data_IF_718633125093
#
_entry.id   IF_718633125093
#
_cell.length_a   1.000
_cell.length_b   1.000
_cell.length_c   1.000
_cell.angle_alpha   90.00
_cell.angle_beta   90.00
_cell.angle_gamma   90.00
#
_symmetry.space_group_name_H-M   'P 1'
#
loop_
_entity.id
_entity.type
_entity.pdbx_description
1 polymer ?
#
# COMPACT_ATOMS: atom_id res chain seq x y z
N UNK A 1 -33.54 68.05 14.16
CA UNK A 1 -35.25 68.35 14.88
C UNK A 1 -35.59 67.42 15.58
N UNK A 2 -35.54 67.72 17.08
CA UNK A 2 -36.30 67.68 17.88
C UNK A 2 -36.76 66.22 18.16
N UNK A 3 -36.95 65.94 19.60
CA UNK A 3 -37.41 66.22 20.53
C UNK A 3 -38.25 64.37 21.44
N UNK A 4 -37.79 64.33 21.96
CA UNK A 4 -38.42 65.10 23.55
C UNK A 4 -39.45 63.81 24.45
N UNK A 5 -38.84 63.31 25.41
CA UNK A 5 -39.77 63.22 26.79
C UNK A 5 -40.87 61.73 26.85
N UNK A 6 -41.35 61.66 27.60
CA UNK A 6 -40.57 61.55 29.33
C UNK A 6 -41.69 60.51 29.25
N UNK A 7 -41.05 60.10 31.27
CA UNK A 7 -41.72 60.02 32.27
C UNK A 7 -42.91 59.38 32.43
N UNK A 8 -43.12 58.39 33.04
CA UNK A 8 -42.56 57.87 34.28
C UNK A 8 -44.37 57.43 34.97
N UNK A 9 -44.32 56.49 36.63
CA UNK A 9 -44.95 56.34 37.49
C UNK A 9 -45.16 54.84 37.28
N UNK A 10 -44.11 54.11 38.43
CA UNK A 10 -44.73 53.56 39.84
C UNK A 10 -45.92 54.11 40.08
N UNK A 11 -46.11 52.27 40.21
CA UNK A 11 -47.50 51.87 41.41
C UNK A 11 -46.89 50.35 41.31
N UNK A 12 -46.47 49.53 42.77
CA UNK A 12 -46.80 49.08 43.62
C UNK A 12 -47.69 48.10 43.93
N UNK A 13 -47.98 47.05 44.43
CA UNK A 13 -47.99 45.90 45.36
C UNK A 13 -49.15 45.48 45.14
N UNK A 14 -49.19 43.85 44.79
CA UNK A 14 -50.01 43.57 45.90
C UNK A 14 -49.56 41.63 46.13
N UNK A 15 -49.44 41.33 46.80
CA UNK A 15 -48.62 39.76 47.42
C UNK A 15 -49.77 39.37 47.17
N UNK A 16 -50.05 38.19 46.84
CA UNK A 16 -51.32 36.99 47.05
C UNK A 16 -50.59 35.68 47.90
N UNK A 17 -50.62 35.66 48.80
CA UNK A 17 -49.92 34.12 49.13
C UNK A 17 -51.57 33.39 49.24
N UNK A 18 -51.79 32.53 48.47
CA UNK A 18 -52.98 31.53 48.18
C UNK A 18 -51.86 30.27 48.89
N UNK A 19 -51.89 29.87 50.21
CA UNK A 19 -51.44 28.00 50.78
C UNK A 19 -52.63 27.50 50.05
N UNK A 20 -52.09 26.44 49.09
CA UNK A 20 -52.48 25.22 49.10
C UNK A 20 -52.07 24.12 49.54
N UNK A 21 -52.98 23.24 50.00
CA UNK A 21 -52.34 22.13 50.95
C UNK A 21 -51.88 21.05 50.22
N UNK A 22 -50.35 20.54 50.65
CA UNK A 22 -49.91 19.52 50.38
C UNK A 22 -50.80 18.21 50.52
N UNK A 23 -51.57 17.68 49.88
CA UNK A 23 -51.89 16.22 49.28
C UNK A 23 -50.94 15.22 48.83
N UNK A 24 -50.40 14.76 49.34
CA UNK A 24 -48.93 14.11 49.11
C UNK A 24 -49.90 12.73 47.25
N UNK A 25 -49.21 12.35 46.79
CA UNK A 25 -49.39 11.46 45.91
C UNK A 25 -48.33 11.50 44.73
N UNK A 26 -47.05 11.31 44.98
CA UNK A 26 -46.37 10.26 43.79
C UNK A 26 -45.82 11.50 42.55
N UNK A 27 -44.47 12.22 43.02
CA UNK A 27 -43.59 12.92 42.01
C UNK A 27 -42.23 12.31 42.31
N UNK A 28 -42.48 10.66 42.47
CA UNK A 28 -41.04 10.39 42.57
C UNK A 28 -40.28 9.30 41.37
N UNK A 29 -40.87 9.88 39.79
CA UNK A 29 -40.65 9.21 38.95
C UNK A 29 -39.78 9.91 37.37
N UNK A 30 -39.99 11.31 37.36
CA UNK A 30 -39.70 11.63 36.55
C UNK A 30 -38.08 12.27 36.63
N UNK A 31 -37.43 12.87 37.94
CA UNK A 31 -35.83 13.13 38.00
C UNK A 31 -35.43 11.50 38.32
N UNK A 32 -35.86 10.76 39.19
CA UNK A 32 -35.54 9.65 39.30
C UNK A 32 -34.71 8.89 38.28
N UNK A 33 -35.56 9.49 36.74
CA UNK A 33 -35.17 8.28 35.08
C UNK A 33 -34.24 9.32 34.67
N UNK A 34 -33.87 10.82 35.33
CA UNK A 34 -32.98 11.43 34.74
C UNK A 34 -31.44 11.14 35.66
N UNK A 35 -31.53 10.48 36.70
CA UNK A 35 -30.57 10.31 37.64
C UNK A 35 -29.72 9.39 37.92
N UNK A 36 -30.64 8.44 37.42
CA UNK A 36 -30.46 6.73 37.56
C UNK A 36 -29.93 6.21 36.35
N UNK A 37 -29.29 7.02 35.42
CA UNK A 37 -28.27 6.40 34.41
C UNK A 37 -26.85 6.30 35.38
N UNK A 38 -26.88 5.40 36.51
CA UNK A 38 -25.79 5.31 37.21
C UNK A 38 -24.89 4.09 36.04
N UNK A 39 -24.67 4.93 34.41
CA UNK A 39 -23.68 4.54 34.10
C UNK A 39 -22.12 3.94 34.68
N UNK A 40 -22.14 3.08 35.67
CA UNK A 40 -21.17 3.33 36.19
C UNK A 40 -20.50 2.65 35.15
N UNK A 41 -19.48 3.04 34.59
CA UNK A 41 -18.45 2.00 34.01
C UNK A 41 -17.70 1.77 34.37
N UNK A 42 -18.35 0.40 34.70
CA UNK A 42 -17.27 -0.95 34.87
C UNK A 42 -15.89 -1.66 34.22
N UNK A 43 -15.11 -1.29 34.22
CA UNK A 43 -13.70 -1.20 33.45
C UNK A 43 -13.90 -2.79 33.47
N UNK A 44 -13.64 -3.30 32.18
CA UNK A 44 -13.38 -4.68 32.12
C UNK A 44 -11.97 -4.88 31.72
N UNK A 45 -11.70 -6.25 32.42
CA UNK A 45 -10.18 -6.53 32.40
C UNK A 45 -9.97 -6.74 30.74
N UNK A 46 -8.31 -6.26 30.46
CA UNK A 46 -8.38 -5.71 29.11
C UNK A 46 -7.98 -7.07 28.12
N UNK A 47 -7.77 -7.93 29.32
CA UNK A 47 -7.82 -9.76 28.07
C UNK A 47 -8.88 -9.94 27.47
N UNK A 48 -9.97 -10.02 28.83
CA UNK A 48 -11.89 -10.51 28.47
C UNK A 48 -11.88 -9.19 27.13
N UNK A 49 -11.63 -8.49 26.94
CA UNK A 49 -11.85 -7.52 25.64
C UNK A 49 -11.33 -8.08 24.53
N UNK A 50 -9.89 -8.04 24.78
CA UNK A 50 -8.93 -8.56 23.69
C UNK A 50 -9.72 -9.94 23.27
N UNK A 51 -10.01 -10.97 23.94
CA UNK A 51 -10.37 -12.25 24.17
C UNK A 51 -11.76 -12.06 23.06
N UNK A 52 -12.35 -11.29 23.59
CA UNK A 52 -13.93 -11.21 23.04
C UNK A 52 -13.87 -11.04 21.16
N UNK A 53 -13.16 -9.75 21.04
CA UNK A 53 -12.17 -9.36 19.41
C UNK A 53 -12.13 -10.49 18.83
N UNK A 54 -11.14 -11.53 19.35
CA UNK A 54 -10.76 -12.16 18.88
C UNK A 54 -11.39 -13.21 18.44
N UNK A 55 -12.83 -13.52 19.44
CA UNK A 55 -13.92 -14.63 18.94
C UNK A 55 -14.23 -13.82 17.95
N UNK A 56 -14.51 -12.59 18.08
CA UNK A 56 -15.53 -12.08 16.79
C UNK A 56 -15.43 -12.10 15.51
N UNK A 57 -13.76 -12.03 15.39
CA UNK A 57 -12.74 -12.11 14.20
C UNK A 57 -12.73 -13.54 13.79
N UNK A 58 -12.32 -14.48 14.67
CA UNK A 58 -11.86 -15.91 14.26
C UNK A 58 -13.14 -16.46 13.87
N UNK A 59 -14.08 -16.55 15.20
CA UNK A 59 -15.78 -17.86 15.01
C UNK A 59 -16.76 -17.09 14.16
N UNK A 60 -16.71 -15.77 14.26
CA UNK A 60 -18.17 -15.32 13.85
C UNK A 60 -17.55 -14.39 12.65
N UNK A 61 -16.39 -14.06 12.34
CA UNK A 61 -15.87 -13.70 10.75
C UNK A 61 -16.55 -12.00 11.25
N UNK A 62 -16.80 -11.53 12.11
CA UNK A 62 -17.28 -10.13 12.32
C UNK A 62 -16.18 -8.96 12.61
N UNK A 63 -15.27 -8.86 11.17
CA UNK A 63 -14.25 -8.10 11.27
C UNK A 63 -14.61 -6.47 11.98
N UNK A 64 -15.69 -5.72 11.74
CA UNK A 64 -16.53 -4.80 12.23
C UNK A 64 -16.91 -4.72 13.86
N UNK A 65 -17.52 -5.84 14.39
CA UNK A 65 -17.32 -6.04 15.87
C UNK A 65 -15.80 -6.08 16.54
N UNK A 66 -15.49 -6.97 15.57
CA UNK A 66 -13.66 -7.22 16.42
C UNK A 66 -12.97 -5.88 16.41
N UNK A 67 -13.07 -5.31 15.78
CA UNK A 67 -12.95 -3.68 15.93
C UNK A 67 -13.26 -2.95 16.91
N UNK A 68 -14.35 -2.79 17.01
CA UNK A 68 -14.91 -2.39 18.08
C UNK A 68 -14.26 -2.43 19.76
N UNK A 69 -14.00 -4.05 19.41
CA UNK A 69 -13.20 -4.69 20.45
C UNK A 69 -11.89 -4.40 20.71
N UNK A 70 -11.45 -3.88 20.43
CA UNK A 70 -9.98 -3.96 20.18
C UNK A 70 -9.60 -2.54 20.04
N UNK A 71 -10.52 -1.50 19.86
CA UNK A 71 -10.85 -0.23 20.23
C UNK A 71 -10.66 -0.22 21.91
N UNK A 72 -11.71 -0.81 22.26
CA UNK A 72 -11.97 -0.38 23.55
C UNK A 72 -11.20 -0.94 24.51
N UNK A 73 -10.33 -2.14 24.58
CA UNK A 73 -8.97 -2.06 24.88
C UNK A 73 -7.64 -0.87 24.97
N UNK A 74 -8.09 -0.40 23.89
CA UNK A 74 -6.97 0.77 23.26
C UNK A 74 -7.77 1.87 24.34
N UNK A 75 -8.70 2.03 24.67
CA UNK A 75 -9.52 3.41 25.39
C UNK A 75 -9.55 2.96 26.65
N UNK A 76 -10.04 2.00 27.11
CA UNK A 76 -10.09 1.68 28.47
C UNK A 76 -9.04 1.59 28.68
N UNK A 77 -7.60 0.84 28.48
CA UNK A 77 -6.08 -0.07 29.00
C UNK A 77 -5.13 0.95 28.26
N UNK A 78 -5.06 1.71 27.78
CA UNK A 78 -3.96 2.41 26.95
C UNK A 78 -2.85 2.14 26.76
N UNK A 79 -2.12 2.33 28.09
CA UNK A 79 -1.22 1.60 28.34
C UNK A 79 -0.56 0.23 28.88
N UNK A 80 -1.38 -0.83 28.31
CA UNK A 80 -0.94 -1.84 28.73
C UNK A 80 -0.59 -2.86 27.10
N UNK A 81 0.33 -3.79 27.66
CA UNK A 81 0.39 -4.99 26.54
C UNK A 81 -0.71 -5.29 25.63
N UNK A 82 -1.87 -5.21 26.35
CA UNK A 82 -3.16 -5.54 25.53
C UNK A 82 -3.48 -4.76 24.63
N UNK A 83 -3.24 -3.49 24.75
CA UNK A 83 -3.52 -1.86 24.27
C UNK A 83 -3.04 -2.28 22.70
N UNK A 84 -0.73 -2.80 22.99
CA UNK A 84 -0.51 -2.56 21.95
C UNK A 84 -0.83 -3.65 20.90
N UNK A 85 -1.14 -5.15 21.54
CA UNK A 85 -1.86 -6.11 20.77
C UNK A 85 -2.71 -5.97 20.12
N UNK A 86 -3.88 -4.69 20.97
CA UNK A 86 -5.04 -4.70 20.06
C UNK A 86 -5.34 -3.67 19.43
N UNK A 87 -3.90 -2.90 19.32
CA UNK A 87 -3.87 -1.91 18.11
C UNK A 87 -3.20 -2.90 16.85
N UNK A 88 -2.46 -3.76 17.22
CA UNK A 88 -1.99 -4.49 15.91
C UNK A 88 -3.07 -5.47 15.04
N UNK A 89 -3.84 -6.52 16.20
CA UNK A 89 -5.22 -6.69 16.10
C UNK A 89 -6.20 -5.88 14.88
N UNK A 90 -6.18 -4.73 15.66
CA UNK A 90 -7.37 -3.70 14.78
C UNK A 90 -7.06 -3.53 13.02
N UNK A 91 -5.33 -3.07 13.03
CA UNK A 91 -4.99 -2.91 11.76
C UNK A 91 -4.91 -4.61 11.01
N UNK A 92 -4.71 -5.58 11.49
CA UNK A 92 -5.43 -6.73 10.42
C UNK A 92 -6.74 -6.95 10.42
N UNK A 93 -7.51 -6.80 11.05
CA UNK A 93 -8.82 -6.87 11.06
C UNK A 93 -9.33 -5.69 10.55
N UNK A 94 -9.18 -4.28 10.03
CA UNK A 94 -9.17 -3.56 8.62
C UNK A 94 -8.39 -4.07 7.84
N UNK A 95 -7.23 -4.97 7.54
CA UNK A 95 -6.70 -5.32 6.06
C UNK A 95 -7.61 -6.34 5.88
N UNK A 96 -8.33 -7.10 6.99
CA UNK A 96 -9.27 -8.82 6.34
C UNK A 96 -10.22 -8.40 5.75
N UNK A 97 -10.88 -7.23 6.40
CA UNK A 97 -12.44 -6.58 5.82
C UNK A 97 -12.09 -5.42 4.63
N UNK A 98 -10.88 -5.39 4.11
CA UNK A 98 -10.52 -4.46 3.00
C UNK A 98 -10.66 -3.41 3.14
N UNK A 99 -11.22 -2.65 4.63
CA UNK A 99 -10.42 -1.48 4.65
C UNK A 99 -9.36 -0.84 4.88
N UNK A 100 -8.80 -0.80 3.55
CA UNK A 100 -7.20 -0.65 3.53
C UNK A 100 -6.39 1.09 4.49
N UNK A 101 -7.29 1.77 4.07
CA UNK A 101 -7.04 3.46 4.65
C UNK A 101 -7.04 2.86 6.12
N UNK A 102 -8.11 2.20 6.74
CA UNK A 102 -8.18 2.48 8.21
C UNK A 102 -6.92 1.46 8.65
N UNK A 103 -6.59 0.31 8.19
CA UNK A 103 -5.13 -0.55 8.18
C UNK A 103 -4.24 0.43 7.86
N UNK A 104 -3.54 1.09 6.90
CA UNK A 104 -2.69 2.14 6.98
C UNK A 104 -2.88 3.21 8.49
N UNK A 105 -3.67 3.57 9.00
CA UNK A 105 -3.62 4.31 10.05
C UNK A 105 -3.57 3.31 11.13
N UNK A 106 -3.93 2.83 11.59
CA UNK A 106 -3.88 1.76 13.03
C UNK A 106 -2.17 1.16 12.95
N UNK A 107 -1.76 0.53 11.35
CA UNK A 107 -0.46 -0.10 11.32
C UNK A 107 0.51 1.23 11.70
N UNK A 108 0.11 2.45 11.00
CA UNK A 108 1.23 3.11 11.14
C UNK A 108 1.34 3.94 12.78
N UNK A 109 0.27 3.82 13.27
CA UNK A 109 0.39 4.39 14.98
C UNK A 109 0.94 3.46 15.48
N UNK A 110 0.64 2.27 15.38
CA UNK A 110 1.72 0.85 15.48
C UNK A 110 3.46 1.21 15.86
N UNK A 111 3.61 1.41 14.50
CA UNK A 111 4.81 1.31 14.15
C UNK A 111 5.71 3.07 14.62
N UNK A 112 4.75 3.78 15.01
CA UNK A 112 5.29 5.03 15.38
C UNK A 112 5.63 4.65 16.91
N UNK A 113 4.55 4.09 17.85
CA UNK A 113 4.32 4.17 18.68
C UNK A 113 5.06 3.19 19.66
N UNK A 114 5.72 2.11 18.51
CA UNK A 114 5.91 0.32 19.21
C UNK A 114 7.28 0.33 18.10
N UNK A 115 8.62 1.15 17.78
CA UNK A 115 9.31 0.50 16.46
C UNK A 115 10.36 -0.55 16.57
N UNK A 116 10.48 -0.67 18.10
CA UNK A 116 10.89 -1.75 18.73
C UNK A 116 10.80 -3.71 18.97
N UNK A 117 9.09 -2.91 18.56
CA UNK A 117 8.43 -4.45 18.79
C UNK A 117 8.99 -5.39 17.77
N UNK A 118 8.54 -6.25 18.31
CA UNK A 118 8.75 -8.15 17.56
C UNK A 118 8.07 -7.78 16.25
N UNK A 119 6.39 -7.53 16.40
CA UNK A 119 5.68 -7.18 15.55
C UNK A 119 5.94 -5.94 14.08
N UNK A 120 6.64 -5.20 14.66
CA UNK A 120 6.71 -4.08 14.04
C UNK A 120 7.30 -4.22 12.43
N UNK A 121 7.78 -4.97 12.31
CA UNK A 121 8.19 -5.71 10.56
C UNK A 121 6.51 -6.31 10.20
N UNK A 122 5.70 -6.53 10.77
CA UNK A 122 4.50 -7.25 10.62
C UNK A 122 3.27 -6.00 10.01
N UNK A 123 3.29 -5.03 11.10
CA UNK A 123 2.47 -4.13 11.13
C UNK A 123 3.23 -2.61 9.61
N UNK A 124 4.19 -2.68 9.78
CA UNK A 124 4.98 -2.03 8.56
C UNK A 124 4.40 -2.70 6.81
N UNK A 125 4.58 -3.99 7.13
CA UNK A 125 4.06 -4.92 5.81
C UNK A 125 2.65 -4.91 5.41
N UNK A 126 1.48 -4.71 6.63
CA UNK A 126 0.33 -4.35 6.19
C UNK A 126 0.33 -2.97 5.46
N UNK A 127 0.93 -1.88 6.12
CA UNK A 127 0.84 -1.07 5.68
C UNK A 127 1.21 -1.04 4.25
N UNK A 128 2.35 -1.84 3.60
CA UNK A 128 2.48 -1.67 1.96
C UNK A 128 1.71 -2.57 1.45
N UNK A 129 1.56 -3.86 2.04
CA UNK A 129 0.52 -4.95 1.63
C UNK A 129 -0.78 -4.01 0.86
N UNK A 130 -1.41 -2.87 1.69
CA UNK A 130 -2.89 -2.21 1.89
C UNK A 130 -2.51 -0.99 0.59
N UNK A 131 -0.96 -0.43 0.67
CA UNK A 131 -1.02 0.16 -0.83
C UNK A 131 -0.94 -0.75 -2.14
N UNK A 132 -0.84 -1.95 -1.90
CA UNK A 132 -0.43 -2.51 -2.57
C UNK A 132 -1.71 -3.66 -3.55
N UNK A 133 -2.63 -3.77 -2.16
CA UNK A 133 -3.49 -4.49 -2.79
C UNK A 133 -5.15 -3.21 -2.91
N UNK A 134 -4.61 -2.40 -2.86
CA UNK A 134 -5.67 -1.32 -3.35
C UNK A 134 -5.65 -1.12 -4.82
N UNK A 135 -4.67 -1.65 -5.57
CA UNK A 135 -4.08 -1.31 -7.35
C UNK A 135 -5.05 -2.14 -7.87
N UNK A 136 -5.84 -1.71 -8.57
CA UNK A 136 -7.05 -2.27 -9.57
C UNK A 136 -6.33 -2.86 -10.67
N UNK A 137 -5.23 -2.18 -11.68
CA UNK A 137 -4.41 -2.76 -12.65
C UNK A 137 -3.09 -2.10 -12.00
N UNK A 138 -2.20 -3.12 -11.99
CA UNK A 138 -0.62 -2.55 -11.97
C UNK A 138 -0.22 -1.85 -13.21
N UNK A 139 -0.69 -2.08 -14.06
CA UNK A 139 0.01 -1.72 -15.58
C UNK A 139 -0.71 -0.32 -15.68
N UNK A 140 -1.31 -0.10 -15.39
CA UNK A 140 -2.94 1.13 -15.53
C UNK A 140 -2.56 2.08 -14.56
N UNK A 141 -2.06 2.06 -13.27
CA UNK A 141 -2.21 2.87 -12.21
C UNK A 141 -0.63 2.63 -11.76
N UNK A 142 0.34 3.86 -12.51
CA UNK A 142 1.68 3.92 -12.48
C UNK A 142 1.24 4.31 -10.83
N UNK A 143 0.68 5.42 -10.44
CA UNK A 143 1.48 6.21 -9.17
C UNK A 143 0.79 5.45 -8.01
N UNK A 144 0.11 4.67 -8.02
CA UNK A 144 -0.12 3.92 -6.93
C UNK A 144 0.53 2.77 -6.76
N UNK A 145 1.15 2.25 -8.26
CA UNK A 145 1.89 0.81 -8.18
C UNK A 145 3.23 1.59 -7.45
N UNK A 146 3.75 3.01 -8.17
CA UNK A 146 5.18 2.90 -7.60
C UNK A 146 5.15 3.11 -5.98
N UNK A 147 4.41 3.82 -5.94
CA UNK A 147 3.50 4.20 -4.09
C UNK A 147 3.33 2.78 -3.22
N UNK A 148 3.31 1.72 -3.79
CA UNK A 148 2.86 0.54 -3.36
C UNK A 148 4.72 -0.20 -3.40
N UNK A 149 5.37 -0.16 -4.56
CA UNK A 149 6.90 -0.16 -4.65
C UNK A 149 7.38 0.08 -3.30
N UNK A 150 7.71 1.36 -3.38
CA UNK A 150 8.22 2.59 -2.53
C UNK A 150 7.94 1.86 -0.43
N UNK A 151 6.75 1.57 -0.78
CA UNK A 151 6.62 0.78 0.56
C UNK A 151 6.64 -0.34 1.20
N UNK A 152 6.88 -1.33 -0.09
CA UNK A 152 7.50 -2.63 0.19
C UNK A 152 8.79 -2.88 -0.09
N UNK A 153 9.36 -1.88 -0.76
CA UNK A 153 10.96 -1.70 -0.08
C UNK A 153 11.18 -1.25 1.06
N UNK A 154 10.34 -0.18 1.71
CA UNK A 154 10.86 0.38 3.24
C UNK A 154 10.53 -0.82 4.33
N UNK A 155 9.79 -1.57 3.98
CA UNK A 155 10.20 -2.96 4.83
C UNK A 155 11.08 -4.04 4.74
N UNK A 156 11.53 -4.19 3.55
CA UNK A 156 12.87 -4.70 3.06
C UNK A 156 14.37 -3.94 3.56
N UNK A 157 14.04 -2.48 3.70
CA UNK A 157 15.36 -1.57 4.16
C UNK A 157 15.22 -1.58 5.96
N UNK A 158 14.02 -1.61 6.31
CA UNK A 158 13.72 -1.49 7.95
C UNK A 158 13.91 -3.17 8.81
N UNK A 159 13.20 -3.78 7.99
CA UNK A 159 13.35 -5.19 8.36
C UNK A 159 13.97 -6.32 7.61
N UNK A 160 15.56 -6.15 7.20
CA UNK A 160 15.86 -7.32 6.01
C UNK A 160 15.72 -8.62 6.52
N UNK A 161 15.69 -9.02 7.59
CA UNK A 161 15.84 -10.78 8.04
C UNK A 161 14.85 -10.99 8.25
N UNK A 162 13.15 -10.40 8.50
CA UNK A 162 12.11 -10.45 8.49
C UNK A 162 11.22 -11.68 7.46
N UNK A 163 10.65 -12.44 7.99
CA UNK A 163 9.40 -13.27 6.66
C UNK A 163 8.52 -11.97 5.79
N UNK A 164 8.35 -10.91 6.64
CA UNK A 164 7.85 -10.21 5.71
C UNK A 164 8.61 -9.36 4.22
N UNK A 165 9.89 -9.13 4.94
CA UNK A 165 10.93 -8.63 3.73
C UNK A 165 10.92 -9.52 2.72
N UNK A 166 10.25 -11.02 2.73
CA UNK A 166 10.77 -11.84 1.39
C UNK A 166 9.54 -11.72 1.05
N UNK A 167 8.77 -10.97 1.51
CA UNK A 167 7.28 -11.31 1.03
C UNK A 167 7.13 -10.01 0.47
N UNK A 168 7.63 -8.82 0.93
CA UNK A 168 7.67 -7.45 0.10
C UNK A 168 8.61 -8.00 -0.94
N UNK A 169 9.67 -8.79 -1.11
CA UNK A 169 10.27 -8.81 -2.32
C UNK A 169 9.03 -9.32 -3.56
N UNK A 170 8.98 -10.30 -3.21
CA UNK A 170 7.76 -11.43 -3.97
C UNK A 170 6.67 -10.63 -4.42
N UNK A 171 6.44 -9.57 -4.25
CA UNK A 171 5.39 -8.37 -4.43
C UNK A 171 5.93 -7.47 -5.59
N UNK A 172 7.03 -6.99 -5.08
CA UNK A 172 7.84 -6.26 -5.79
C UNK A 172 7.99 -6.78 -7.41
N UNK A 173 8.43 -8.06 -6.99
CA UNK A 173 8.99 -8.84 -8.43
C UNK A 173 7.64 -8.88 -9.51
N UNK A 174 6.66 -9.66 -8.77
CA UNK A 174 4.96 -9.91 -9.83
C UNK A 174 4.54 -8.57 -10.13
N UNK A 175 5.01 -7.16 -9.20
CA UNK A 175 4.88 -5.99 -9.75
C UNK A 175 5.39 -5.89 -11.27
N UNK A 176 7.17 -5.72 -11.28
CA UNK A 176 7.64 -5.73 -11.86
C UNK A 176 7.69 -5.95 -13.65
N UNK A 177 7.40 -7.36 -12.73
CA UNK A 177 7.04 -8.54 -14.34
C UNK A 177 5.48 -8.19 -14.94
N UNK A 178 5.09 -7.48 -14.36
CA UNK A 178 3.41 -7.24 -14.61
C UNK A 178 3.59 -5.82 -15.95
N UNK A 179 4.34 -5.04 -15.23
CA UNK A 179 4.78 -3.29 -15.32
C UNK A 179 5.77 -3.78 -17.02
N UNK A 180 6.76 -4.85 -17.04
CA UNK A 180 7.78 -5.39 -18.21
C UNK A 180 7.29 -5.83 -19.53
N UNK A 181 6.11 -7.01 -18.67
CA UNK A 181 5.12 -7.15 -19.97
C UNK A 181 4.07 -6.65 -20.55
N UNK A 182 3.78 -5.31 -19.63
CA UNK A 182 2.84 -3.92 -20.70
C UNK A 182 4.33 -3.52 -21.48
N UNK A 183 5.39 -2.87 -21.46
CA UNK A 183 6.12 -2.30 -22.02
C UNK A 183 6.42 -3.10 -23.23
N UNK A 184 6.31 -5.05 -23.19
CA UNK A 184 6.70 -5.72 -23.94
C UNK A 184 5.60 -6.13 -25.23
N UNK A 185 4.60 -6.08 -24.90
CA UNK A 185 3.66 -5.92 -25.29
C UNK A 185 3.27 -4.48 -26.05
N UNK A 186 3.64 -3.70 -25.37
CA UNK A 186 3.85 -2.17 -26.60
C UNK A 186 4.54 -2.19 -28.00
N UNK A 187 5.91 -2.38 -27.43
CA UNK A 187 6.88 -2.61 -28.31
C UNK A 187 6.81 -4.02 -29.27
N UNK A 188 6.32 -4.62 -29.28
CA UNK A 188 6.34 -6.02 -29.87
C UNK A 188 4.89 -4.97 -31.08
N UNK A 189 4.02 -4.44 -30.59
CA UNK A 189 2.83 -3.38 -31.38
C UNK A 189 3.16 -2.79 -32.05
N UNK A 190 4.68 -2.03 -31.92
CA UNK A 190 5.27 -1.20 -32.59
C UNK A 190 5.82 -1.79 -33.95
N UNK A 191 6.96 -2.95 -33.08
CA UNK A 191 7.64 -3.54 -34.31
C UNK A 191 6.67 -4.46 -35.52
N UNK A 192 5.38 -4.73 -35.17
CA UNK A 192 4.18 -5.31 -36.19
C UNK A 192 4.01 -4.03 -37.11
N UNK A 193 4.16 -2.77 -36.29
CA UNK A 193 3.62 -1.18 -37.05
C UNK A 193 4.68 -0.76 -37.98
N UNK A 194 5.89 -1.31 -37.40
CA UNK A 194 7.59 -1.45 -38.45
C UNK A 194 7.92 0.13 -38.03
N UNK A 195 7.25 0.67 -36.49
CA UNK A 195 7.84 1.93 -35.56
C UNK A 195 8.78 1.35 -34.68
N UNK A 196 10.02 1.03 -35.53
CA UNK A 196 11.27 0.56 -34.89
C UNK A 196 11.56 1.53 -33.36
N UNK A 197 11.81 3.10 -34.24
CA UNK A 197 12.36 3.75 -32.78
C UNK A 197 11.40 3.92 -31.35
N UNK A 198 10.03 3.71 -31.83
CA UNK A 198 8.97 3.50 -30.74
C UNK A 198 9.29 2.42 -30.29
N UNK A 199 9.28 1.28 -30.69
CA UNK A 199 9.54 0.25 -29.69
C UNK A 199 10.99 -0.13 -29.61
N UNK A 200 12.07 0.43 -29.82
CA UNK A 200 13.23 0.40 -29.45
C UNK A 200 12.81 1.16 -27.71
N UNK A 201 12.60 2.10 -27.80
CA UNK A 201 12.21 2.78 -26.56
C UNK A 201 11.36 1.96 -25.43
N UNK A 202 10.60 1.13 -25.46
CA UNK A 202 9.87 0.30 -25.34
C UNK A 202 10.86 -0.75 -24.54
N UNK A 203 11.74 -1.21 -25.11
CA UNK A 203 12.48 -2.70 -24.75
C UNK A 203 13.41 -1.95 -24.34
N UNK A 204 13.87 -0.51 -24.18
CA UNK A 204 14.89 -0.28 -23.67
C UNK A 204 14.29 0.29 -22.03
N UNK A 205 12.99 0.52 -21.78
CA UNK A 205 12.26 0.23 -20.76
C UNK A 205 12.65 -0.93 -19.72
N UNK A 206 12.77 -2.09 -20.89
CA UNK A 206 12.41 -3.47 -19.82
C UNK A 206 13.53 -3.13 -19.10
N UNK A 207 14.83 -3.09 -20.30
CA UNK A 207 16.22 -3.54 -20.12
C UNK A 207 16.68 -2.76 -19.12
N UNK A 208 16.73 -1.41 -18.72
CA UNK A 208 17.13 -0.12 -18.12
C UNK A 208 16.19 -0.39 -16.63
N UNK A 209 14.78 -0.72 -16.20
CA UNK A 209 14.30 -0.85 -15.51
C UNK A 209 13.84 -2.11 -14.69
N UNK A 210 13.63 -2.97 -15.33
CA UNK A 210 13.36 -4.21 -15.56
C UNK A 210 13.87 -5.58 -15.75
N UNK A 211 15.49 -5.28 -15.37
CA UNK A 211 16.31 -6.60 -15.50
C UNK A 211 16.65 -8.14 -15.00
N UNK A 212 15.29 -7.93 -14.10
CA UNK A 212 15.11 -8.93 -13.15
C UNK A 212 14.15 -9.64 -14.10
N UNK A 213 13.30 -9.52 -14.17
CA UNK A 213 12.23 -9.77 -14.83
C UNK A 213 12.56 -11.12 -16.08
N UNK A 214 11.06 -11.72 -16.25
CA UNK A 214 11.79 -12.60 -17.44
C UNK A 214 11.27 -11.78 -18.82
N UNK A 215 11.41 -10.72 -18.32
CA UNK A 215 11.00 -10.19 -19.94
C UNK A 215 12.53 -9.95 -20.52
N UNK A 216 13.16 -9.50 -19.80
CA UNK A 216 14.86 -9.30 -20.26
C UNK A 216 15.23 -9.37 -21.74
N UNK A 217 14.96 -11.26 -21.25
CA UNK A 217 15.91 -11.54 -22.51
C UNK A 217 15.47 -11.24 -23.74
N UNK A 218 13.96 -11.53 -23.97
CA UNK A 218 13.11 -11.19 -25.29
C UNK A 218 13.25 -9.72 -25.33
N UNK A 219 13.23 -8.55 -24.27
CA UNK A 219 13.74 -7.56 -24.84
C UNK A 219 14.84 -6.72 -25.33
N UNK A 220 16.15 -8.02 -25.03
CA UNK A 220 17.22 -7.74 -25.84
C UNK A 220 17.31 -8.53 -27.56
N UNK A 221 16.38 -9.22 -27.71
CA UNK A 221 16.43 -9.98 -28.65
C UNK A 221 15.50 -9.32 -29.59
N UNK A 222 14.27 -8.18 -29.07
CA UNK A 222 13.37 -7.54 -29.94
C UNK A 222 14.41 -6.12 -29.98
N UNK A 223 15.10 -5.79 -29.26
CA UNK A 223 16.11 -4.31 -29.67
C UNK A 223 17.47 -4.52 -30.98
N UNK A 224 18.01 -5.87 -30.54
CA UNK A 224 18.31 -6.52 -31.61
C UNK A 224 17.80 -6.51 -33.04
N UNK A 225 16.00 -7.13 -33.00
CA UNK A 225 15.85 -6.94 -34.20
C UNK A 225 15.32 -5.38 -34.39
N UNK A 226 15.31 -4.82 -33.92
CA UNK A 226 14.76 -3.57 -34.47
C UNK A 226 15.92 -2.56 -34.78
N UNK A 227 16.82 -2.28 -34.13
CA UNK A 227 18.43 -1.53 -34.52
C UNK A 227 19.17 -2.40 -36.04
N UNK A 228 18.56 -3.91 -35.68
CA UNK A 228 19.21 -4.41 -37.16
C UNK A 228 17.96 -3.77 -38.82
N UNK A 229 16.91 -3.77 -37.80
CA UNK A 229 16.24 -2.88 -39.37
C UNK A 229 16.14 -2.03 -39.44
N UNK A 230 16.93 -0.99 -38.27
CA UNK A 230 17.04 0.55 -39.01
C UNK A 230 18.21 1.09 -39.51
N UNK A 231 19.28 -0.69 -39.61
CA UNK A 231 20.71 0.17 -39.64
C UNK A 231 21.54 0.37 -38.51
N UNK A 232 21.26 0.55 -37.25
CA UNK A 232 21.80 0.65 -36.60
C UNK A 232 23.09 -0.53 -35.80
N UNK A 233 23.63 -1.39 -36.41
CA UNK A 233 24.03 -2.88 -37.03
C UNK A 233 25.33 -2.85 -35.33
N UNK A 234 25.96 -1.38 -34.88
CA UNK A 234 26.86 -1.76 -33.09
C UNK A 234 25.81 -2.03 -32.10
N UNK A 235 24.24 -1.22 -31.83
CA UNK A 235 24.12 -1.60 -31.19
C UNK A 235 22.93 -3.03 -31.09
N UNK A 236 22.79 -3.67 -31.97
CA UNK A 236 22.23 -4.82 -33.02
C UNK A 236 23.27 -5.69 -31.91
N UNK A 237 24.34 -6.10 -32.58
CA UNK A 237 25.42 -6.44 -32.03
C UNK A 237 26.03 -6.90 -30.70
N UNK A 238 26.04 -5.78 -30.00
CA UNK A 238 26.18 -5.51 -28.40
C UNK A 238 24.89 -6.19 -27.88
N UNK A 239 23.59 -6.04 -28.33
CA UNK A 239 22.31 -6.33 -27.86
C UNK A 239 22.33 -7.76 -27.58
N UNK A 240 22.81 -8.09 -28.75
CA UNK A 240 23.08 -10.11 -28.96
C UNK A 240 24.13 -10.24 -28.29
N UNK A 241 25.23 -9.73 -28.01
CA UNK A 241 26.48 -10.52 -27.68
C UNK A 241 26.44 -10.10 -26.02
N UNK A 242 25.42 -9.18 -25.35
CA UNK A 242 25.09 -8.74 -23.67
C UNK A 242 24.08 -10.13 -23.40
N UNK A 243 23.01 -10.85 -24.47
CA UNK A 243 22.47 -11.51 -24.41
C UNK A 243 22.96 -13.07 -24.32
N UNK A 244 24.08 -13.04 -25.28
CA UNK A 244 24.61 -14.05 -25.22
C UNK A 244 25.23 -14.51 -23.55
N UNK A 245 26.42 -13.39 -23.39
CA UNK A 245 27.03 -13.66 -22.31
C UNK A 245 26.22 -13.79 -21.04
N UNK A 246 24.86 -12.95 -21.03
CA UNK A 246 24.02 -13.42 -19.50
C UNK A 246 23.31 -14.18 -19.21
N UNK A 247 22.70 -14.91 -20.60
CA UNK A 247 21.88 -15.34 -20.68
C UNK A 247 21.72 -16.86 -21.71
N UNK A 248 22.85 -17.81 -21.85
CA UNK A 248 23.74 -18.70 -23.08
C UNK A 248 22.74 -19.40 -23.52
N UNK A 249 21.64 -20.09 -22.60
CA UNK A 249 20.65 -21.54 -22.96
C UNK A 249 19.60 -20.48 -23.49
N UNK A 250 19.30 -19.23 -23.89
CA UNK A 250 17.91 -18.71 -24.08
C UNK A 250 17.66 -19.35 -25.40
N UNK A 251 16.48 -19.36 -25.42
CA UNK A 251 16.05 -19.53 -26.65
C UNK A 251 15.98 -18.15 -28.11
N UNK A 252 16.38 -17.19 -27.31
CA UNK A 252 15.93 -15.53 -27.51
C UNK A 252 17.58 -15.01 -28.49
N UNK A 253 18.60 -15.84 -27.31
CA UNK A 253 20.07 -15.59 -27.56
C UNK A 253 20.27 -16.73 -29.10
N UNK A 254 19.77 -17.84 -29.29
CA UNK A 254 20.25 -18.50 -30.34
C UNK A 254 19.40 -17.56 -31.91
N UNK A 255 17.93 -17.14 -31.31
CA UNK A 255 17.35 -15.87 -32.34
C UNK A 255 17.67 -14.74 -32.85
N UNK A 256 18.49 -14.42 -31.82
CA UNK A 256 19.43 -13.16 -32.09
C UNK A 256 20.76 -13.54 -32.92
N UNK A 257 21.34 -14.44 -32.58
CA UNK A 257 22.51 -14.81 -33.13
C UNK A 257 22.46 -15.26 -34.21
N UNK A 258 21.22 -15.89 -34.87
CA UNK A 258 20.84 -16.08 -36.13
C UNK A 258 20.48 -14.85 -36.84
N UNK A 259 19.97 -13.52 -36.58
CA UNK A 259 19.40 -12.77 -37.10
C UNK A 259 20.73 -11.86 -37.54
N UNK A 260 21.36 -11.50 -36.52
CA UNK A 260 23.09 -11.30 -37.11
C UNK A 260 23.66 -11.59 -37.79
N UNK A 261 23.71 -13.13 -37.68
CA UNK A 261 24.98 -13.57 -38.55
C UNK A 261 24.32 -13.55 -39.90
N UNK A 262 22.31 -13.36 -40.23
CA UNK A 262 21.99 -13.85 -41.77
C UNK A 262 22.47 -12.02 -42.12
N UNK A 263 22.71 -11.04 -41.22
CA UNK A 263 23.04 -9.91 -41.93
C UNK A 263 24.78 -9.83 -42.55
N UNK A 264 25.39 -10.87 -42.15
CA UNK A 264 27.27 -11.19 -42.60
C UNK A 264 27.40 -10.69 -41.52
N UNK A 265 27.12 -10.16 -39.66
CA UNK A 265 27.67 -9.52 -38.92
C UNK A 265 28.06 -10.80 -37.59
N UNK A 266 28.49 -10.51 -36.52
CA UNK A 266 28.88 -11.57 -34.95
C UNK A 266 28.55 -10.85 -34.60
N UNK A 267 27.92 -11.42 -33.04
CA UNK A 267 27.19 -10.47 -31.49
C UNK A 267 28.44 -10.20 -31.19
N UNK A 268 28.83 -8.67 -30.82
CA UNK A 268 30.07 -7.89 -30.37
C UNK A 268 29.88 -6.76 -29.72
N UNK A 269 30.07 -7.11 -28.22
CA UNK A 269 30.02 -5.99 -27.21
C UNK A 269 30.59 -4.52 -27.45
N UNK A 270 30.22 -3.50 -27.37
CA UNK A 270 30.44 -2.21 -27.45
C UNK A 270 30.61 -2.16 -25.49
N UNK A 271 31.60 -1.51 -25.10
CA UNK A 271 31.72 -1.27 -24.16
C UNK A 271 31.16 0.09 -23.87
N UNK A 272 31.02 1.03 -24.95
CA UNK A 272 30.16 2.57 -24.87
C UNK A 272 28.90 2.54 -24.87
N UNK A 273 28.32 1.31 -25.18
CA UNK A 273 27.21 1.01 -25.76
C UNK A 273 26.29 1.34 -24.57
N UNK A 274 24.83 2.14 -24.17
CA UNK A 274 24.23 1.99 -23.42
C UNK A 274 23.55 0.75 -22.98
N UNK A 275 23.56 -0.55 -23.43
CA UNK A 275 23.43 -1.39 -23.08
C UNK A 275 24.31 -2.06 -22.13
N UNK A 276 25.62 -2.31 -22.66
CA UNK A 276 26.49 -2.60 -21.71
C UNK A 276 26.87 -2.05 -20.48
N UNK A 277 26.87 -0.84 -20.46
CA UNK A 277 26.59 0.66 -19.30
C UNK A 277 25.42 -0.21 -18.12
N UNK A 278 24.34 -0.43 -18.71
CA UNK A 278 23.24 -1.03 -17.90
C UNK A 278 23.63 -2.24 -17.15
N UNK A 279 24.01 -3.31 -18.15
CA UNK A 279 24.17 -4.64 -17.26
C UNK A 279 25.09 -4.43 -16.27
N UNK A 280 26.40 -3.86 -16.98
CA UNK A 280 27.61 -3.97 -15.62
C UNK A 280 27.12 -2.90 -14.39
N UNK A 281 26.44 -1.84 -14.35
CA UNK A 281 25.72 -1.32 -12.88
C UNK A 281 25.04 -2.51 -12.21
N UNK A 282 24.57 -3.53 -12.56
CA UNK A 282 23.48 -4.84 -11.89
C UNK A 282 24.55 -5.89 -11.71
N UNK A 283 25.54 -5.59 -12.09
CA UNK A 283 26.96 -7.00 -12.11
C UNK A 283 26.64 -7.72 -12.36
N UNK A 284 26.05 -7.80 -13.89
CA UNK A 284 25.54 -9.33 -14.99
C UNK A 284 26.63 -8.35 -16.00
N UNK A 285 27.96 -7.91 -15.86
CA UNK A 285 28.84 -7.77 -17.31
C UNK A 285 30.33 -8.10 -16.78
#
# INVERSE_FOLDING_TARGET
SISSQARGLLQAATLFLLAVPLAGCGTGSLWDKFTNKDDTFVEEPADKIYNEGLYLMNEKKDMKAANKKFEEVDRQHPYSDWARKSLLMSAYSFYQAGDYDSTIGAATRYVTLHPGSPDAAYAQYLIAASHYDQIPDISRDQARTEKAIAALEEVIRKYPTSEYATSAKSKIEGARDQLAGKEMAVGRYYVEKRDYTAAINRFKTVVTQYQTTRHVEEALYRLTEAYMAIGIVGEAQTAAAVLGHNFPDSRWYKDAYNLVKSGGLEPSENQGSWISRTFKKIGLG
#
